data_IF_495331824255
#
_entry.id   IF_495331824255
#
_cell.length_a   1.000
_cell.length_b   1.000
_cell.length_c   1.000
_cell.angle_alpha   90.00
_cell.angle_beta   90.00
_cell.angle_gamma   90.00
#
_symmetry.space_group_name_H-M   'P 1'
#
loop_
_entity.id
_entity.type
_entity.pdbx_description
1 polymer ?
#
# COMPACT_ATOMS: atom_id res chain seq x y z
N UNK A 1 -7.34 -10.89 1.01
CA UNK A 1 -7.10 -10.34 2.01
C UNK A 1 -6.10 -9.05 2.17
N UNK A 2 -6.25 -8.36 3.65
CA UNK A 2 -5.40 -7.45 3.90
C UNK A 2 -4.09 -8.32 5.05
N UNK A 3 -3.23 -8.70 4.73
CA UNK A 3 -1.92 -9.14 5.46
C UNK A 3 -0.65 -7.90 6.09
N UNK A 4 -1.36 -7.77 7.53
CA UNK A 4 -0.71 -6.82 8.59
C UNK A 4 0.18 -7.63 9.35
N UNK A 5 1.22 -6.74 9.83
CA UNK A 5 2.49 -8.02 11.19
C UNK A 5 2.11 -7.76 12.35
N UNK A 6 2.09 -8.74 12.81
CA UNK A 6 1.52 -8.98 14.06
C UNK A 6 2.33 -7.76 15.63
N UNK A 7 2.09 -6.79 15.46
CA UNK A 7 2.85 -6.01 16.87
C UNK A 7 3.24 -6.33 17.65
N UNK A 8 4.25 -6.02 18.77
CA UNK A 8 4.53 -6.85 19.86
C UNK A 8 5.69 -7.69 19.58
N UNK A 9 5.58 -8.74 18.58
CA UNK A 9 6.16 -10.15 18.82
C UNK A 9 7.64 -9.31 17.79
N UNK A 10 7.57 -8.66 17.27
CA UNK A 10 8.58 -8.07 15.97
C UNK A 10 9.23 -8.86 15.38
N UNK A 11 8.80 -9.84 14.29
CA UNK A 11 9.30 -10.65 14.03
C UNK A 11 10.27 -10.65 13.53
N UNK A 12 11.43 -10.90 12.79
CA UNK A 12 12.45 -11.19 11.71
C UNK A 12 12.28 -11.37 10.51
N UNK A 13 13.01 -10.74 9.12
CA UNK A 13 12.19 -10.59 8.10
C UNK A 13 11.91 -11.75 7.58
N UNK A 14 12.92 -12.90 8.14
CA UNK A 14 12.59 -14.17 7.80
C UNK A 14 11.32 -14.99 8.32
N UNK A 15 10.84 -14.67 9.57
CA UNK A 15 9.59 -14.95 10.00
C UNK A 15 8.46 -14.53 9.46
N UNK A 16 8.51 -13.36 9.09
CA UNK A 16 7.46 -12.31 8.41
C UNK A 16 7.48 -12.82 7.04
N UNK A 17 8.37 -13.13 6.44
CA UNK A 17 8.48 -13.80 5.09
C UNK A 17 7.49 -15.28 5.05
N UNK A 18 7.98 -16.32 6.22
CA UNK A 18 7.32 -17.47 6.77
C UNK A 18 5.84 -17.16 6.91
N UNK A 19 5.67 -15.92 7.73
CA UNK A 19 3.89 -16.10 8.05
C UNK A 19 3.11 -15.42 7.13
N UNK A 20 4.01 -14.51 5.98
CA UNK A 20 2.47 -13.90 4.91
C UNK A 20 3.12 -15.61 3.95
N UNK A 21 3.89 -15.72 3.66
CA UNK A 21 3.80 -17.13 2.72
C UNK A 21 2.33 -18.34 3.09
N UNK A 22 2.97 -18.83 4.19
CA UNK A 22 1.75 -19.37 5.02
C UNK A 22 0.98 -18.91 4.92
N UNK A 23 0.39 -17.54 5.20
CA UNK A 23 -1.42 -17.26 4.96
C UNK A 23 -2.06 -17.21 3.49
N UNK A 24 -1.24 -16.78 2.96
CA UNK A 24 -1.79 -17.05 1.44
C UNK A 24 -1.56 -18.31 0.78
N UNK A 25 -0.42 -19.12 0.72
CA UNK A 25 -1.12 -20.36 0.25
C UNK A 25 -2.05 -20.99 1.11
N UNK A 26 -2.54 -20.88 1.98
CA UNK A 26 -3.79 -21.74 2.65
C UNK A 26 -4.96 -20.91 2.15
N UNK A 27 -4.56 -19.99 2.46
CA UNK A 27 -5.96 -19.29 2.06
C UNK A 27 -6.75 -19.08 0.88
N UNK A 28 -5.71 -19.29 -0.78
CA UNK A 28 -5.92 -19.08 -2.02
C UNK A 28 -6.94 -18.03 -2.29
N UNK A 29 -6.19 -16.92 -1.68
CA UNK A 29 -7.08 -15.64 -2.64
C UNK A 29 -5.96 -14.94 -2.36
N UNK A 30 -6.49 -13.14 -3.33
CA UNK A 30 -5.81 -12.63 -3.23
C UNK A 30 -5.25 -11.79 -2.09
N UNK A 31 -4.13 -10.81 -2.50
CA UNK A 31 -3.45 -10.28 -0.73
C UNK A 31 -2.61 -9.16 -0.97
N UNK A 32 -3.07 -8.46 -0.01
CA UNK A 32 -2.27 -7.09 0.03
C UNK A 32 -1.48 -7.23 0.77
N UNK A 33 -0.40 -6.87 1.36
CA UNK A 33 0.38 -6.78 2.06
C UNK A 33 0.35 -5.46 2.70
N UNK A 34 -0.21 -5.14 4.44
CA UNK A 34 0.04 -4.18 5.14
C UNK A 34 1.07 -3.86 5.55
N UNK A 35 2.52 -3.23 5.38
CA UNK A 35 3.44 -2.34 5.92
C UNK A 35 2.82 -0.99 7.14
N UNK A 36 3.05 -0.98 8.07
CA UNK A 36 3.06 -0.04 9.14
C UNK A 36 3.84 -0.05 10.40
N UNK A 37 4.66 0.41 10.23
CA UNK A 37 5.90 0.60 12.02
C UNK A 37 5.39 1.22 12.82
N UNK A 38 4.76 2.64 12.45
CA UNK A 38 4.27 3.25 13.51
C UNK A 38 3.24 2.36 14.37
N UNK A 39 2.44 1.62 13.86
CA UNK A 39 1.50 0.62 14.22
C UNK A 39 2.20 -0.72 15.22
N UNK A 40 2.77 -1.34 14.32
CA UNK A 40 3.32 -2.73 14.59
C UNK A 40 4.70 -2.87 15.26
N UNK A 41 5.71 -1.66 15.30
CA UNK A 41 6.95 -2.15 15.39
C UNK A 41 7.77 -2.47 14.75
N UNK A 42 7.30 -3.21 13.66
CA UNK A 42 8.33 -4.20 12.28
C UNK A 42 8.00 -3.26 11.08
N UNK A 43 9.31 -2.88 10.31
CA UNK A 43 9.29 -2.94 8.75
C UNK A 43 9.89 -4.03 8.18
N UNK A 44 8.56 -4.10 7.01
CA UNK A 44 9.00 -4.74 5.93
C UNK A 44 10.26 -4.24 5.16
N UNK A 45 11.29 -5.15 4.81
CA UNK A 45 12.13 -4.22 4.17
C UNK A 45 12.48 -4.81 1.98
N UNK A 46 12.98 -3.85 1.66
CA UNK A 46 12.66 -3.88 0.40
C UNK A 46 13.01 -5.05 -0.35
N UNK A 47 13.86 -5.87 0.38
CA UNK A 47 14.12 -7.42 -0.54
C UNK A 47 13.20 -8.18 -0.18
N UNK A 48 12.33 -7.98 1.26
CA UNK A 48 11.19 -9.08 1.41
C UNK A 48 10.29 -9.01 0.99
N UNK A 49 10.05 -7.67 0.24
CA UNK A 49 9.09 -7.10 -0.70
C UNK A 49 9.06 -7.51 -1.65
N UNK A 50 10.51 -8.09 -2.11
CA UNK A 50 10.85 -8.53 -3.31
C UNK A 50 10.64 -10.17 -3.35
N UNK A 51 10.92 -10.44 -2.38
CA UNK A 51 10.72 -12.18 -2.23
C UNK A 51 9.08 -12.69 -2.49
N UNK A 52 7.98 -11.51 -1.63
CA UNK A 52 7.07 -11.86 -1.22
C UNK A 52 5.99 -11.76 -2.79
N UNK A 53 6.45 -10.54 -3.29
CA UNK A 53 5.22 -10.15 -4.83
C UNK A 53 5.37 -10.86 -5.78
N UNK A 54 6.63 -11.92 -5.75
CA UNK A 54 7.03 -12.68 -6.90
C UNK A 54 5.98 -14.04 -7.10
N UNK A 55 5.45 -14.14 -5.91
CA UNK A 55 3.96 -14.87 -5.50
C UNK A 55 2.81 -14.53 -6.51
N UNK A 56 2.29 -15.09 -6.94
CA UNK A 56 0.96 -14.81 -7.94
C UNK A 56 -0.29 -14.41 -6.77
N UNK A 57 0.00 -14.74 -5.56
CA UNK A 57 -1.24 -14.44 -4.38
C UNK A 57 -0.93 -12.77 -3.96
N UNK A 58 0.13 -11.45 -4.05
CA UNK A 58 0.18 -10.99 -4.24
C UNK A 58 -0.03 -9.90 -5.12
N UNK A 59 -1.13 -9.42 -4.60
CA UNK A 59 -1.62 -8.19 -5.90
C UNK A 59 -1.36 -6.68 -5.39
N UNK A 60 -1.31 -6.50 -4.39
CA UNK A 60 -0.97 -5.39 -3.56
C UNK A 60 0.38 -5.12 -2.53
N UNK A 61 0.34 -3.79 -2.39
CA UNK A 61 0.64 -3.11 -0.92
C UNK A 61 0.22 -1.76 -0.90
N UNK A 62 0.18 -1.91 1.01
CA UNK A 62 -0.07 -0.81 1.75
C UNK A 62 0.89 -0.29 2.39
N UNK A 63 1.74 0.79 1.82
CA UNK A 63 2.88 0.95 2.43
C UNK A 63 2.19 2.31 3.36
N UNK A 64 2.65 2.12 4.68
CA UNK A 64 2.51 3.50 5.60
C UNK A 64 3.49 3.65 6.67
N UNK A 65 4.71 3.06 5.64
CA UNK A 65 6.07 3.14 6.62
C UNK A 65 6.72 5.14 5.70
N UNK A 66 7.67 4.13 5.05
CA UNK A 66 8.03 5.04 4.22
C UNK A 66 7.87 5.16 2.90
N UNK A 67 7.51 6.32 2.22
CA UNK A 67 6.54 5.79 0.75
C UNK A 67 7.89 6.11 -0.09
N UNK A 68 8.90 6.71 0.14
CA UNK A 68 10.02 6.01 -1.10
C UNK A 68 10.00 4.21 -1.46
N UNK A 69 10.11 3.35 -0.31
CA UNK A 69 10.13 1.83 -0.63
C UNK A 69 9.17 1.70 -2.18
N UNK A 70 7.50 2.53 -2.14
CA UNK A 70 7.16 2.03 -3.64
C UNK A 70 7.98 2.12 -4.93
N UNK A 71 8.46 3.86 -4.92
CA UNK A 71 9.16 4.39 -5.78
C UNK A 71 10.49 3.27 -6.22
N UNK A 72 11.08 2.86 -5.42
CA UNK A 72 11.81 1.41 -5.27
C UNK A 72 11.67 0.19 -6.05
N UNK A 73 10.68 0.29 -5.23
CA UNK A 73 9.69 -1.16 -5.84
C UNK A 73 9.16 -1.29 -7.36
N UNK A 74 8.78 0.04 -7.65
CA UNK A 74 8.44 0.30 -9.29
C UNK A 74 9.29 0.51 -10.12
N UNK A 75 10.81 0.77 -9.66
CA UNK A 75 11.94 0.20 -11.06
C UNK A 75 12.39 -1.27 -11.27
N UNK A 76 11.64 -1.97 -10.37
CA UNK A 76 12.60 -3.17 -10.44
C UNK A 76 11.09 -4.21 -10.38
N UNK A 77 9.91 -3.77 -10.78
CA UNK A 77 8.84 -5.01 -10.70
C UNK A 77 8.13 -4.72 -11.91
N UNK A 78 7.49 -5.48 -12.45
CA UNK A 78 6.66 -5.71 -13.75
C UNK A 78 5.62 -6.19 -13.55
N UNK A 79 5.16 -6.46 -12.25
CA UNK A 79 3.82 -7.10 -11.99
C UNK A 79 2.76 -5.64 -11.98
N UNK A 80 1.71 -5.98 -12.15
CA UNK A 80 0.57 -5.44 -12.03
C UNK A 80 0.00 -5.00 -10.51
N UNK A 81 0.63 -4.16 -9.70
CA UNK A 81 0.72 -4.21 -8.40
C UNK A 81 0.01 -3.06 -7.94
N UNK A 82 -1.15 -3.09 -6.96
CA UNK A 82 -1.94 -1.72 -6.53
C UNK A 82 -0.91 -1.47 -4.98
N UNK A 83 -0.13 -0.02 -5.24
CA UNK A 83 0.20 0.67 -4.30
C UNK A 83 -0.61 1.48 -3.73
N UNK A 84 -1.21 1.01 -2.27
CA UNK A 84 -2.34 1.50 -1.58
C UNK A 84 -2.02 2.48 -0.52
N UNK A 85 -2.04 4.47 -0.92
CA UNK A 85 -1.64 4.41 0.21
C UNK A 85 -2.50 4.97 1.30
N UNK A 86 -2.27 4.89 2.34
CA UNK A 86 -2.74 4.87 3.48
C UNK A 86 -3.14 5.95 3.76
N UNK A 87 -4.36 6.66 3.63
CA UNK A 87 -5.44 8.09 3.74
C UNK A 87 -4.51 8.60 2.54
N UNK A 88 -5.39 10.26 2.90
CA UNK A 88 -5.27 10.96 1.76
C UNK A 88 -4.28 11.90 1.99
N UNK A 89 -3.36 11.82 3.08
CA UNK A 89 -2.50 12.82 3.46
C UNK A 89 -1.37 12.74 2.83
N UNK A 90 -0.80 13.76 2.00
CA UNK A 90 0.41 14.17 0.83
C UNK A 90 -0.05 13.05 0.07
N UNK A 91 -1.72 12.89 -0.38
CA UNK A 91 -1.93 11.72 -1.44
C UNK A 91 -0.86 12.55 -2.73
N UNK A 92 -1.23 13.22 -3.48
CA UNK A 92 -0.53 14.14 -4.84
C UNK A 92 0.91 13.88 -4.36
N UNK A 93 1.77 13.52 -3.69
CA UNK A 93 2.94 13.25 -3.70
C UNK A 93 3.47 11.48 -3.58
N UNK A 94 2.59 11.17 -3.11
CA UNK A 94 2.47 9.81 -2.66
C UNK A 94 1.92 9.36 -4.52
N UNK A 95 1.28 9.51 -5.35
CA UNK A 95 1.11 9.23 -6.34
C UNK A 95 2.48 9.70 -7.83
N UNK A 96 2.86 10.69 -7.09
CA UNK A 96 4.31 11.21 -7.44
C UNK A 96 5.38 9.99 -7.72
N UNK A 97 5.39 8.92 -6.33
CA UNK A 97 6.24 8.01 -5.99
C UNK A 97 6.03 6.75 -6.75
N UNK A 98 4.58 6.58 -7.41
CA UNK A 98 3.81 5.63 -7.93
C UNK A 98 2.86 4.66 -7.44
N UNK A 99 2.09 5.68 -6.28
CA UNK A 99 0.93 4.96 -5.74
C UNK A 99 -0.22 5.12 -6.68
N UNK A 100 -0.92 3.74 -6.53
CA UNK A 100 -2.04 4.25 -7.95
C UNK A 100 -3.65 2.94 -7.24
N UNK A 101 -2.95 2.79 -5.73
CA UNK A 101 -4.51 3.36 -4.96
C UNK A 101 -4.80 3.69 -3.32
N UNK A 102 -6.04 4.22 -3.33
CA UNK A 102 -5.82 5.37 -2.33
C UNK A 102 -7.01 3.83 -1.08
N UNK A 103 -6.46 4.00 0.20
CA UNK A 103 -7.10 2.85 0.87
C UNK A 103 -7.38 4.81 2.35
N UNK A 104 -9.13 4.56 1.76
CA UNK A 104 -9.29 6.40 2.53
C UNK A 104 -9.97 5.90 3.79
N UNK A 105 -9.98 6.98 4.37
CA UNK A 105 -10.68 7.65 5.79
C UNK A 105 -12.00 7.97 5.27
N UNK A 106 -11.83 9.30 4.29
CA UNK A 106 -12.76 10.39 4.42
C UNK A 106 -13.73 9.85 3.26
N UNK A 107 -13.54 8.52 2.26
CA UNK A 107 -14.11 8.26 1.69
C UNK A 107 -15.82 6.86 2.41
N UNK A 108 -15.21 7.18 3.93
CA UNK A 108 -16.55 6.13 4.98
C UNK A 108 -17.96 7.62 4.78
N UNK A 109 -17.36 8.59 4.39
CA UNK A 109 -18.18 9.93 4.36
C UNK A 109 -18.70 10.64 3.18
N UNK A 110 -17.46 10.62 2.37
CA UNK A 110 -17.74 11.10 1.47
C UNK A 110 -17.13 10.48 0.08
N UNK A 111 -17.87 9.25 -0.69
CA UNK A 111 -17.22 8.45 -1.57
C UNK A 111 -16.78 8.92 -2.55
N UNK A 112 -18.24 9.22 -3.12
CA UNK A 112 -17.86 9.83 -4.85
C UNK A 112 -16.98 10.97 -4.95
N UNK A 113 -17.07 11.34 -3.94
CA UNK A 113 -16.28 12.87 -3.96
C UNK A 113 -14.44 12.33 -3.78
N UNK A 114 -13.89 11.45 -2.97
CA UNK A 114 -13.27 10.84 -2.94
C UNK A 114 -12.67 10.09 -4.28
N UNK A 115 -13.47 9.42 -4.30
CA UNK A 115 -13.32 8.90 -5.84
C UNK A 115 -12.43 9.51 -7.08
N UNK A 116 -13.68 10.89 -7.47
CA UNK A 116 -13.42 11.41 -8.14
C UNK A 116 -12.17 12.36 -8.10
N UNK A 117 -11.76 12.85 -7.16
CA UNK A 117 -10.65 13.49 -6.39
C UNK A 117 -9.17 12.47 -7.07
N UNK A 118 -9.31 11.03 -6.48
CA UNK A 118 -8.41 10.34 -6.57
C UNK A 118 -8.02 9.97 -8.04
N UNK A 119 -9.31 9.74 -8.87
CA UNK A 119 -9.39 10.03 -10.29
C UNK A 119 -8.86 10.73 -10.76
N UNK A 120 -8.91 12.20 -10.40
CA UNK A 120 -8.69 13.52 -11.45
C UNK A 120 -6.76 13.64 -11.04
N UNK A 121 -6.49 12.94 -9.77
CA UNK A 121 -5.11 13.25 -9.50
C UNK A 121 -4.15 12.30 -10.08
N UNK A 122 -4.80 11.02 -10.32
CA UNK A 122 -3.93 9.75 -11.49
C UNK A 122 -4.24 9.87 -12.64
N UNK A 123 -5.20 11.03 -13.27
CA UNK A 123 -5.22 11.51 -14.74
C UNK A 123 -4.12 13.14 -14.90
N UNK A 124 -3.36 13.74 -13.59
CA UNK A 124 -2.90 14.83 -13.83
C UNK A 124 -3.73 15.80 -14.31
N UNK A 125 -5.26 15.69 -13.84
CA UNK A 125 -6.10 17.03 -14.28
C UNK A 125 -5.66 18.05 -13.31
N UNK A 126 -5.59 19.00 -13.56
CA UNK A 126 -5.08 20.25 -13.22
C UNK A 126 -6.45 20.29 -11.44
N UNK A 127 -6.15 20.24 -10.90
CA UNK A 127 -6.90 19.85 -8.99
C UNK A 127 -6.83 21.94 -8.47
N UNK A 128 -7.43 22.54 -9.27
CA UNK A 128 -8.00 24.04 -8.82
C UNK A 128 -9.36 23.93 -8.04
N UNK A 129 -10.21 23.30 -7.67
CA UNK A 129 -11.07 22.68 -7.47
C UNK A 129 -12.01 22.61 -6.12
N UNK A 130 -10.49 21.79 -5.24
CA UNK A 130 -10.62 20.87 -4.46
C UNK A 130 -10.60 21.71 -2.53
N UNK A 131 -10.41 22.94 -3.20
CA UNK A 131 -10.22 24.10 -1.78
C UNK A 131 -11.51 24.38 -0.93
N UNK A 132 -12.75 23.74 -1.17
CA UNK A 132 -13.94 23.60 -0.74
C UNK A 132 -14.31 22.69 0.61
N UNK A 133 -12.86 21.98 1.00
CA UNK A 133 -13.12 20.89 1.90
C UNK A 133 -12.04 20.95 3.34
N UNK A 134 -11.78 22.30 3.18
CA UNK A 134 -11.21 22.98 4.84
C UNK A 134 -11.96 23.06 5.87
#
# INVERSE_FOLDING_TARGET
VLIGYPPYILPTQKEALNYTTSIIERVNKQAVIYNNPLRTGFDLSIQSYKDLINNHYISGIKEAGNPQKISELNKVIDSPLIYFAGGEKDLEKKICLGYNGLSSIAGNLYPLEVKQWFDSLLKKEDTQDYNLLK
#
